data_IF_126472044192
#
_entry.id   IF_126472044192
#
_cell.length_a   1.000
_cell.length_b   1.000
_cell.length_c   1.000
_cell.angle_alpha   90.00
_cell.angle_beta   90.00
_cell.angle_gamma   90.00
#
_symmetry.space_group_name_H-M   'P 1'
#
loop_
_entity.id
_entity.type
_entity.pdbx_description
1 polymer ?
#
# COMPACT_ATOMS: atom_id res chain seq x y z
N UNK A 1 1.44 -18.42 19.44
CA UNK A 1 1.82 -17.44 18.62
C UNK A 1 1.02 -17.12 17.01
N UNK A 2 1.02 -15.54 17.03
CA UNK A 2 -0.04 -15.35 15.96
C UNK A 2 0.55 -15.40 14.57
N UNK A 3 -0.55 -15.95 13.85
CA UNK A 3 -0.27 -16.24 12.52
C UNK A 3 0.04 -15.20 11.66
N UNK A 4 0.70 -14.91 10.96
CA UNK A 4 1.47 -14.02 9.84
C UNK A 4 0.24 -13.58 9.13
N UNK A 5 -0.20 -12.86 8.74
CA UNK A 5 -1.26 -12.45 7.36
C UNK A 5 -0.41 -11.66 6.28
N UNK A 6 -0.73 -11.93 5.30
CA UNK A 6 -0.65 -10.80 3.78
C UNK A 6 -1.65 -10.47 3.47
N UNK A 7 -1.34 -8.95 3.87
CA UNK A 7 -2.42 -7.68 3.27
C UNK A 7 -2.34 -6.81 2.89
N UNK A 8 -3.58 -6.76 1.89
CA UNK A 8 -3.27 -5.44 0.84
C UNK A 8 -4.03 -4.51 1.03
N UNK A 9 -3.37 -3.01 1.15
CA UNK A 9 -3.96 -1.97 1.71
C UNK A 9 -4.15 -1.46 0.43
N UNK A 10 -5.57 -0.78 0.23
CA UNK A 10 -5.85 -0.14 -1.17
C UNK A 10 -5.88 1.19 -0.87
N UNK A 11 -5.06 1.78 -1.57
CA UNK A 11 -4.75 3.20 -1.48
C UNK A 11 -5.59 3.99 -2.51
N UNK A 12 -6.35 5.21 -2.21
CA UNK A 12 -7.30 5.93 -3.01
C UNK A 12 -7.83 6.92 -2.51
N UNK A 13 -8.71 7.55 -2.14
CA UNK A 13 -9.78 8.33 -1.26
C UNK A 13 -8.64 9.02 0.03
N UNK A 14 -8.48 8.08 0.79
CA UNK A 14 -7.96 8.42 2.48
C UNK A 14 -6.37 7.67 2.56
N UNK A 15 -5.78 8.66 1.63
CA UNK A 15 -4.28 8.24 1.23
C UNK A 15 -3.52 8.14 2.58
N UNK A 16 -3.91 9.36 3.25
CA UNK A 16 -2.84 9.49 4.75
C UNK A 16 -3.30 8.34 5.64
N UNK A 17 -4.75 7.79 5.51
CA UNK A 17 -5.18 6.81 6.81
C UNK A 17 -4.50 5.30 6.38
N UNK A 18 -4.93 5.50 4.91
CA UNK A 18 -4.32 3.94 4.42
C UNK A 18 -2.48 3.74 4.84
N UNK A 19 -1.58 4.55 4.62
CA UNK A 19 -0.33 4.85 4.61
C UNK A 19 -0.03 4.35 6.20
N UNK A 20 -0.40 5.29 6.99
CA UNK A 20 -0.26 4.73 8.28
C UNK A 20 -0.39 3.60 8.98
N UNK A 21 -2.35 3.28 8.62
CA UNK A 21 -2.48 1.54 8.61
C UNK A 21 -1.73 0.36 7.88
N UNK A 22 -1.18 0.34 6.94
CA UNK A 22 0.16 -0.17 6.56
C UNK A 22 1.37 -0.05 7.48
N UNK A 23 1.72 0.84 7.98
CA UNK A 23 2.83 1.50 8.59
C UNK A 23 2.74 -0.20 10.15
N UNK A 24 1.38 0.62 10.78
CA UNK A 24 0.69 0.45 11.94
C UNK A 24 1.02 -1.39 11.45
N UNK A 25 0.40 -1.92 10.88
CA UNK A 25 0.16 -3.18 10.45
C UNK A 25 1.82 -4.29 10.29
N UNK A 26 2.83 -3.25 9.41
CA UNK A 26 3.61 -4.00 9.23
C UNK A 26 4.60 -4.26 10.63
N UNK A 27 4.28 -3.17 11.36
CA UNK A 27 5.30 -3.27 12.98
C UNK A 27 4.56 -4.15 13.73
N UNK A 28 3.04 -4.37 13.37
CA UNK A 28 2.34 -5.70 14.25
C UNK A 28 2.93 -6.78 13.85
N UNK A 29 3.63 -7.04 13.18
CA UNK A 29 4.61 -8.16 12.23
C UNK A 29 3.50 -9.09 10.88
N UNK A 30 2.67 -8.24 10.51
CA UNK A 30 2.44 -8.85 9.44
C UNK A 30 3.15 -8.50 7.99
N UNK A 31 2.70 -8.81 7.04
CA UNK A 31 3.23 -9.08 5.73
C UNK A 31 1.92 -8.26 5.02
N UNK A 32 2.67 -7.03 4.58
CA UNK A 32 1.96 -5.60 3.66
C UNK A 32 2.41 -5.41 2.62
N UNK A 33 1.32 -5.24 1.63
CA UNK A 33 1.80 -4.48 0.19
C UNK A 33 0.62 -3.58 0.11
N UNK A 34 1.04 -2.41 -0.74
CA UNK A 34 0.50 -1.36 -0.88
C UNK A 34 -0.04 -1.47 -2.47
N UNK A 35 -1.26 -1.03 -2.47
CA UNK A 35 -1.88 -0.60 -4.08
C UNK A 35 -2.68 0.91 -4.45
N UNK A 36 -2.16 1.28 -5.33
CA UNK A 36 -2.42 3.00 -5.33
C UNK A 36 -3.26 2.62 -6.58
N UNK A 37 -4.54 3.19 -6.58
CA UNK A 37 -5.45 3.07 -7.23
C UNK A 37 -5.76 4.38 -8.33
N UNK A 38 -5.64 4.56 -9.17
CA UNK A 38 -6.02 5.87 -9.94
C UNK A 38 -6.05 7.06 -9.56
N UNK A 39 -5.15 7.29 -8.48
CA UNK A 39 -4.31 8.47 -8.25
C UNK A 39 -2.79 8.38 -7.98
N UNK A 40 -2.03 9.48 -7.86
CA UNK A 40 -0.92 9.73 -7.27
C UNK A 40 -0.78 10.34 -5.66
N UNK A 41 -0.17 9.78 -4.99
CA UNK A 41 0.41 10.30 -3.57
C UNK A 41 0.70 11.54 -3.32
N UNK A 42 0.38 12.66 -2.67
CA UNK A 42 0.69 13.96 -2.45
C UNK A 42 1.65 13.86 -1.92
N UNK A 43 3.01 13.94 -2.55
CA UNK A 43 4.21 14.21 -1.47
C UNK A 43 4.58 15.52 -0.86
N UNK A 44 3.44 16.24 -0.98
CA UNK A 44 3.76 17.88 -0.17
C UNK A 44 2.93 17.78 1.01
N UNK A 45 2.59 17.11 1.04
CA UNK A 45 1.36 16.96 2.42
C UNK A 45 2.16 15.95 3.07
N UNK A 46 2.87 16.73 4.45
CA UNK A 46 3.15 15.83 5.63
C UNK A 46 2.60 14.75 6.04
N UNK A 47 1.74 14.34 6.20
CA UNK A 47 0.29 13.52 6.41
C UNK A 47 0.32 12.41 5.18
N UNK A 48 0.96 12.45 4.17
CA UNK A 48 1.78 11.52 3.01
C UNK A 48 2.95 11.58 3.19
N UNK A 49 3.99 12.16 3.38
CA UNK A 49 5.15 12.10 3.26
C UNK A 49 5.86 11.61 4.33
N UNK A 50 5.44 11.61 5.78
CA UNK A 50 6.00 11.26 6.95
C UNK A 50 5.76 9.46 6.81
N UNK A 51 4.59 9.06 6.68
CA UNK A 51 4.41 7.28 6.73
C UNK A 51 4.97 7.19 5.15
N UNK A 52 5.32 7.74 4.28
CA UNK A 52 6.04 7.22 2.98
C UNK A 52 7.30 6.80 3.32
N UNK A 53 8.00 7.74 3.86
CA UNK A 53 9.33 7.54 4.58
C UNK A 53 9.45 6.38 5.40
N UNK A 54 8.85 6.19 6.42
CA UNK A 54 8.73 5.06 7.09
C UNK A 54 8.61 3.35 6.01
N UNK A 55 7.02 3.69 5.37
CA UNK A 55 7.15 2.73 4.39
C UNK A 55 8.70 2.14 3.47
N UNK A 56 9.11 3.04 2.92
CA UNK A 56 10.16 3.08 2.16
C UNK A 56 11.61 1.95 2.67
N UNK A 57 11.82 2.56 4.32
CA UNK A 57 12.82 2.04 5.14
C UNK A 57 11.97 0.50 5.84
N UNK A 58 10.69 0.36 5.66
CA UNK A 58 10.23 -0.84 5.64
C UNK A 58 9.97 -2.17 4.99
N UNK A 59 10.71 -1.12 3.25
CA UNK A 59 11.14 -2.11 2.07
C UNK A 59 9.70 -2.46 1.60
N UNK A 60 8.30 -1.61 1.39
CA UNK A 60 7.37 -1.98 1.28
C UNK A 60 6.98 -2.56 0.03
N UNK A 61 6.25 -3.47 -0.85
CA UNK A 61 6.06 -3.55 -2.21
C UNK A 61 5.03 -2.35 -2.19
N UNK A 62 4.80 -1.45 -3.22
CA UNK A 62 3.52 -0.82 -3.81
C UNK A 62 3.63 -1.28 -5.18
N UNK A 63 2.30 -1.30 -5.65
CA UNK A 63 1.73 -1.45 -6.85
C UNK A 63 0.82 -0.31 -7.15
N UNK A 64 1.02 -0.13 -8.73
CA UNK A 64 0.15 1.52 -9.13
C UNK A 64 -0.26 0.58 -10.25
N UNK A 65 -1.44 1.74 -10.59
CA UNK A 65 -1.73 1.66 -12.18
C UNK A 65 -2.17 2.67 -12.67
N UNK A 66 -1.37 3.77 -12.14
CA UNK A 66 -1.07 5.12 -12.80
C UNK A 66 0.69 4.99 -13.13
N UNK A 67 0.93 5.22 -14.51
CA UNK A 67 1.97 4.85 -14.77
C UNK A 67 3.36 6.49 -14.65
N UNK A 68 2.41 7.61 -13.72
CA UNK A 68 3.55 8.66 -13.84
C UNK A 68 4.32 8.84 -12.34
N UNK A 69 4.59 7.30 -12.08
CA UNK A 69 5.19 6.84 -10.62
C UNK A 69 6.38 6.13 -11.35
N UNK A 70 7.26 6.57 -10.11
CA UNK A 70 8.54 5.37 -9.97
C UNK A 70 8.31 3.76 -9.22
N UNK A 71 6.89 4.09 -8.43
CA UNK A 71 6.36 2.41 -8.12
C UNK A 71 6.46 1.35 -9.21
N UNK A 72 5.91 -0.37 -9.14
CA UNK A 72 5.94 -1.12 -9.88
C UNK A 72 4.39 -0.47 -10.56
N UNK A 73 4.45 -0.10 -11.83
CA UNK A 73 3.52 -0.11 -12.53
C UNK A 73 2.43 -1.62 -13.13
N UNK A 74 1.23 -1.93 -12.71
CA UNK A 74 0.38 -2.90 -13.26
C UNK A 74 -0.56 -2.36 -13.19
N UNK A 75 -1.66 -3.21 -14.28
CA UNK A 75 -2.95 -2.82 -14.85
C UNK A 75 -3.62 -3.07 -13.87
N UNK A 76 -5.10 -2.93 -13.86
CA UNK A 76 -6.19 -3.03 -13.14
C UNK A 76 -6.45 -4.84 -13.34
N UNK A 77 -6.25 -5.12 -14.06
CA UNK A 77 -6.65 -6.62 -13.99
C UNK A 77 -5.56 -7.34 -13.72
N UNK A 78 -4.43 -6.87 -13.89
CA UNK A 78 -2.98 -7.75 -13.26
C UNK A 78 -3.44 -7.57 -11.54
N UNK A 79 -3.92 -6.27 -11.11
CA UNK A 79 -3.96 -5.98 -9.56
C UNK A 79 -5.17 -6.70 -9.39
N UNK A 80 -6.12 -7.39 -9.85
CA UNK A 80 -7.28 -7.97 -9.44
C UNK A 80 -6.97 -9.47 -9.58
N UNK A 81 -5.94 -9.97 -9.92
CA UNK A 81 -5.29 -11.84 -10.00
C UNK A 81 -4.44 -11.22 -9.00
N UNK A 82 -3.56 -10.10 -8.55
CA UNK A 82 -2.47 -10.29 -7.83
C UNK A 82 -3.53 -9.87 -6.23
N UNK A 83 -4.74 -9.68 -5.72
CA UNK A 83 -5.04 -9.51 -4.76
C UNK A 83 -5.62 -10.67 -4.57
N UNK A 84 -5.56 -11.67 -4.79
CA UNK A 84 -5.57 -13.09 -4.56
C UNK A 84 -4.93 -13.78 -4.12
N UNK A 85 -3.82 -13.40 -3.83
CA UNK A 85 -2.57 -13.64 -3.18
C UNK A 85 -2.94 -13.39 -1.92
N UNK A 86 -3.77 -12.62 -1.19
CA UNK A 86 -3.88 -11.91 -0.18
C UNK A 86 -4.73 -12.59 0.67
N UNK A 87 -4.47 -12.48 2.07
CA UNK A 87 -5.51 -13.04 3.30
C UNK A 87 -6.38 -11.92 3.67
N UNK A 88 -6.08 -10.84 3.29
CA UNK A 88 -7.03 -9.64 3.26
C UNK A 88 -6.76 -8.68 2.86
N UNK A 89 -7.92 -7.94 2.19
CA UNK A 89 -7.45 -6.56 1.43
C UNK A 89 -8.38 -5.71 1.68
N UNK A 90 -7.45 -4.38 2.66
CA UNK A 90 -8.01 -2.91 3.05
C UNK A 90 -8.02 -2.10 2.38
N UNK A 91 -9.91 -1.34 1.96
CA UNK A 91 -9.75 -0.10 1.09
C UNK A 91 -9.96 0.80 2.08
N UNK A 92 -8.81 1.92 0.84
CA UNK A 92 -9.18 3.16 1.76
C UNK A 92 -9.16 4.40 0.54
#
# INVERSE_FOLDING_TARGET
>A
MREVKKIAVLVRDRQDEALRVACGLTLAGDTVDLFILDCLLDMSDPAIAMPMEMITELELMIYTNHPATSFTTITLEEMAKKLLEYDIAVPY
#
